data_IF_887400232051
#
_entry.id   IF_887400232051
#
_cell.length_a   1.000
_cell.length_b   1.000
_cell.length_c   1.000
_cell.angle_alpha   90.00
_cell.angle_beta   90.00
_cell.angle_gamma   90.00
#
_symmetry.space_group_name_H-M   'P 1'
#
loop_
_entity.id
_entity.type
_entity.pdbx_description
1 polymer ?
#
# COMPACT_ATOMS: atom_id res chain seq x y z
N UNK A 1 23.43 20.00 0.40
CA UNK A 1 21.92 19.47 -0.05
C UNK A 1 21.12 19.23 0.92
N UNK A 2 20.36 19.87 1.76
CA UNK A 2 19.13 19.44 2.48
C UNK A 2 18.84 18.00 1.99
N UNK A 3 19.11 17.14 2.46
CA UNK A 3 18.60 15.58 2.53
C UNK A 3 17.31 15.79 3.34
N UNK A 4 16.29 15.44 2.49
CA UNK A 4 15.11 15.51 2.77
C UNK A 4 14.89 14.04 3.04
N UNK A 5 14.72 14.15 4.55
CA UNK A 5 14.43 12.33 5.01
C UNK A 5 13.08 12.14 4.79
N UNK A 6 12.83 12.47 3.89
CA UNK A 6 11.13 11.43 3.81
C UNK A 6 11.55 10.54 3.93
N UNK A 7 10.60 9.53 4.66
CA UNK A 7 10.03 7.96 4.59
C UNK A 7 9.35 7.60 3.71
N UNK A 8 9.78 6.59 2.92
CA UNK A 8 9.79 5.88 2.08
C UNK A 8 9.97 5.78 0.82
N UNK A 9 10.14 5.82 -0.23
CA UNK A 9 10.40 5.98 -1.85
C UNK A 9 10.28 7.37 -2.05
N UNK A 10 10.99 8.13 -2.44
CA UNK A 10 10.74 9.08 -3.22
C UNK A 10 11.49 9.72 -4.74
N UNK A 11 10.53 9.75 -5.98
CA UNK A 11 11.40 10.33 -7.06
C UNK A 11 11.77 11.49 -7.23
N UNK A 12 13.58 11.74 -7.39
CA UNK A 12 13.85 12.69 -7.61
C UNK A 12 14.65 12.57 -9.17
N UNK A 13 14.93 13.76 -9.53
CA UNK A 13 15.98 14.18 -10.76
C UNK A 13 17.19 13.12 -10.82
N UNK A 14 17.01 12.00 -11.97
CA UNK A 14 17.68 11.30 -11.95
C UNK A 14 17.97 9.67 -11.03
N UNK A 15 17.05 9.76 -10.44
CA UNK A 15 16.59 8.35 -9.53
C UNK A 15 15.94 8.37 -8.23
N UNK A 16 15.97 7.74 -7.31
CA UNK A 16 14.97 7.66 -6.23
C UNK A 16 15.11 7.45 -5.01
N UNK A 17 15.50 8.34 -4.31
CA UNK A 17 15.97 8.12 -2.95
C UNK A 17 14.54 7.36 -1.72
N UNK A 18 15.15 6.38 -0.92
CA UNK A 18 14.89 5.41 -0.68
C UNK A 18 15.64 5.85 0.97
N UNK A 19 14.67 6.21 1.96
CA UNK A 19 14.33 6.37 3.27
C UNK A 19 13.37 5.43 4.04
N UNK A 20 14.36 4.88 5.45
CA UNK A 20 13.59 3.92 6.38
C UNK A 20 14.15 4.25 7.75
N UNK A 21 13.41 4.28 8.54
CA UNK A 21 14.36 3.78 10.11
C UNK A 21 14.03 2.86 10.68
N UNK A 22 14.58 2.18 11.38
CA UNK A 22 15.25 0.84 12.30
C UNK A 22 15.86 0.79 13.79
N UNK A 23 15.59 1.05 15.09
CA UNK A 23 15.85 1.26 15.93
C UNK A 23 17.31 0.63 16.29
N UNK A 24 16.77 -0.94 15.97
CA UNK A 24 17.55 -2.16 16.74
C UNK A 24 19.06 -2.38 15.49
N UNK A 25 18.37 -2.11 13.90
CA UNK A 25 19.17 -3.15 13.00
C UNK A 25 20.52 -1.76 12.88
N UNK A 26 21.39 -3.17 12.63
CA UNK A 26 22.56 -2.88 12.33
C UNK A 26 23.52 -3.01 11.11
N UNK A 27 22.29 -3.31 10.11
CA UNK A 27 22.38 -3.22 8.67
C UNK A 27 20.83 -3.12 8.02
N UNK A 28 21.27 -2.61 6.82
CA UNK A 28 19.63 -2.36 6.05
C UNK A 28 20.46 -2.42 4.67
N UNK A 29 19.70 -3.61 3.66
CA UNK A 29 20.28 -3.48 2.53
C UNK A 29 18.52 -3.50 1.86
N UNK A 30 18.81 -2.41 0.88
CA UNK A 30 17.36 -2.55 -0.05
C UNK A 30 17.66 -3.80 -1.76
N UNK A 31 16.32 -4.40 -1.26
CA UNK A 31 16.52 -5.26 -2.40
C UNK A 31 15.59 -4.62 -3.41
N UNK A 32 15.73 -4.81 -4.75
CA UNK A 32 15.36 -4.59 -6.21
C UNK A 32 14.81 -5.67 -6.55
N UNK A 33 13.89 -5.36 -7.54
CA UNK A 33 12.89 -6.55 -8.11
C UNK A 33 12.88 -6.42 -9.39
N UNK A 34 13.22 -7.32 -10.51
CA UNK A 34 11.95 -6.78 -11.66
C UNK A 34 10.36 -7.21 -11.18
N UNK A 35 9.77 -6.40 -12.05
CA UNK A 35 8.29 -6.78 -12.06
C UNK A 35 7.86 -8.18 -12.16
N UNK A 36 7.16 -8.71 -10.60
CA UNK A 36 6.58 -9.95 -10.75
C UNK A 36 7.98 -10.77 -9.95
N UNK A 37 8.80 -10.79 -10.03
CA UNK A 37 10.36 -11.51 -10.01
C UNK A 37 10.28 -12.30 -8.10
N UNK A 38 10.05 -13.45 -8.16
CA UNK A 38 10.84 -13.78 -6.92
C UNK A 38 11.80 -13.62 -5.97
N UNK A 39 13.10 -13.08 -7.01
CA UNK A 39 14.27 -13.17 -6.31
C UNK A 39 14.87 -11.77 -6.59
N UNK A 40 15.43 -10.73 -5.67
CA UNK A 40 16.15 -9.45 -6.44
C UNK A 40 16.74 -9.79 -7.24
N UNK A 41 17.01 -8.65 -7.94
CA UNK A 41 18.38 -8.60 -9.50
C UNK A 41 19.18 -7.85 -8.87
N UNK A 42 19.00 -7.43 -7.74
CA UNK A 42 20.17 -6.07 -7.08
C UNK A 42 19.87 -6.04 -5.17
N UNK A 43 20.94 -6.37 -4.91
CA UNK A 43 21.06 -6.00 -3.30
C UNK A 43 21.87 -4.82 -2.57
N UNK A 44 21.44 -3.69 -2.24
CA UNK A 44 22.29 -2.51 -2.20
C UNK A 44 22.08 -2.46 -0.64
N UNK A 45 23.19 -2.50 -0.28
CA UNK A 45 23.65 -2.39 1.24
C UNK A 45 23.85 -0.62 1.45
N UNK A 46 23.30 -0.39 2.49
CA UNK A 46 23.54 1.34 2.91
C UNK A 46 25.05 1.31 3.61
N UNK A 47 25.35 2.22 3.24
CA UNK A 47 26.70 2.73 3.47
C UNK A 47 26.63 3.32 5.29
N UNK A 48 27.41 2.45 6.19
CA UNK A 48 27.16 3.58 7.26
C UNK A 48 27.07 4.81 7.58
N UNK A 49 28.31 5.75 6.77
CA UNK A 49 27.60 7.10 6.30
C UNK A 49 26.33 7.84 6.02
N UNK A 50 25.61 6.70 5.57
CA UNK A 50 24.29 6.67 5.01
C UNK A 50 23.35 6.76 6.17
N UNK A 51 23.27 6.76 7.64
CA UNK A 51 22.79 6.11 8.52
C UNK A 51 22.51 7.70 9.40
N UNK A 52 21.73 8.11 10.08
CA UNK A 52 21.67 9.15 10.69
C UNK A 52 20.59 9.26 11.71
N UNK A 53 21.33 8.79 12.80
CA UNK A 53 20.48 8.12 14.02
C UNK A 53 19.77 6.99 13.89
N UNK A 54 18.60 6.75 13.74
CA UNK A 54 18.28 5.15 13.32
C UNK A 54 18.09 4.98 12.07
N UNK A 55 17.95 6.38 11.09
CA UNK A 55 17.13 6.58 9.79
C UNK A 55 18.10 6.22 8.57
N UNK A 56 17.85 5.35 8.02
CA UNK A 56 18.47 5.01 6.65
C UNK A 56 18.47 5.71 5.77
N UNK A 57 19.22 6.31 4.71
CA UNK A 57 18.75 6.79 3.91
C UNK A 57 19.62 7.43 2.47
N UNK A 58 18.88 6.52 1.54
CA UNK A 58 19.97 6.44 0.01
C UNK A 58 19.07 6.42 -1.11
N UNK A 59 20.14 7.66 -1.92
CA UNK A 59 20.18 7.69 -3.49
C UNK A 59 20.22 7.13 -4.36
N UNK A 60 19.79 6.35 -5.25
CA UNK A 60 19.94 5.49 -6.01
C UNK A 60 19.84 6.56 -7.89
N UNK A 61 20.69 6.26 -8.09
CA UNK A 61 20.43 6.80 -10.09
C UNK A 61 20.29 5.67 -10.69
N UNK A 62 19.73 6.07 -11.96
CA UNK A 62 19.76 5.60 -13.14
C UNK A 62 18.44 4.04 -12.62
N UNK A 63 17.41 4.34 -12.04
CA UNK A 63 16.55 3.98 -11.41
C UNK A 63 15.22 4.03 -12.51
N UNK A 64 14.56 3.45 -13.20
CA UNK A 64 13.05 3.38 -14.03
C UNK A 64 11.84 2.80 -12.77
N UNK A 65 11.24 3.70 -12.28
CA UNK A 65 10.29 3.27 -11.45
C UNK A 65 9.29 2.51 -12.34
N UNK A 66 9.36 2.01 -13.53
CA UNK A 66 8.47 1.01 -13.91
C UNK A 66 8.84 -0.23 -13.66
N UNK A 67 10.01 -0.17 -14.08
CA UNK A 67 10.94 -1.65 -14.17
C UNK A 67 11.27 -2.25 -12.54
N UNK A 68 10.65 -1.43 -11.67
CA UNK A 68 11.16 -2.49 -10.63
C UNK A 68 10.23 -2.61 -8.94
N UNK A 69 10.33 -3.25 -8.50
CA UNK A 69 9.76 -3.46 -6.92
C UNK A 69 10.88 -3.42 -6.53
N UNK A 70 10.71 -2.97 -5.21
CA UNK A 70 11.50 -3.29 -3.66
C UNK A 70 11.19 -3.58 -2.65
N UNK A 71 11.84 -4.55 -1.31
CA UNK A 71 11.29 -4.22 0.11
C UNK A 71 12.87 -3.92 0.81
N UNK A 72 12.75 -4.07 2.00
CA UNK A 72 14.35 -4.24 2.61
C UNK A 72 14.76 -5.61 3.45
N UNK A 73 16.10 -5.75 3.60
CA UNK A 73 15.95 -6.60 4.47
C UNK A 73 17.07 -5.87 5.69
N UNK A 74 16.92 -6.49 6.95
CA UNK A 74 18.05 -5.82 8.21
C UNK A 74 17.96 -6.66 8.99
N UNK A 75 19.54 -6.96 8.86
CA UNK A 75 20.23 -7.43 10.20
C UNK A 75 20.88 -6.71 11.28
N UNK A 76 20.69 -7.76 12.31
CA UNK A 76 20.30 -7.09 14.12
C UNK A 76 20.31 -8.47 15.21
N UNK A 77 19.86 -7.80 16.13
CA UNK A 77 20.12 -8.49 17.08
C UNK A 77 18.57 -9.56 17.49
N UNK A 78 19.07 -10.51 17.32
CA UNK A 78 17.46 -11.94 18.04
C UNK A 78 17.38 -12.20 19.30
N UNK A 79 16.58 -11.19 19.87
CA UNK A 79 16.21 -11.01 21.00
C UNK A 79 14.22 -11.52 21.52
N UNK A 80 14.00 -12.66 20.95
CA UNK A 80 12.39 -12.49 20.90
C UNK A 80 11.35 -12.55 21.89
N UNK A 81 12.39 -12.36 23.24
CA UNK A 81 11.56 -12.47 24.65
C UNK A 81 11.51 -10.48 24.90
N UNK A 82 12.00 -9.67 24.23
CA UNK A 82 11.78 -8.09 24.01
C UNK A 82 11.17 -7.67 22.75
N UNK A 83 10.48 -8.90 21.77
CA UNK A 83 9.91 -8.28 20.20
C UNK A 83 10.99 -8.14 19.14
N UNK A 84 12.28 -8.28 19.80
CA UNK A 84 13.51 -8.06 18.67
C UNK A 84 14.06 -9.26 17.54
N UNK A 85 13.50 -9.67 16.83
CA UNK A 85 13.88 -10.32 15.86
C UNK A 85 14.04 -10.47 14.32
N UNK A 86 15.43 -9.67 14.40
CA UNK A 86 15.83 -9.27 13.03
C UNK A 86 16.48 -10.74 12.55
N UNK A 87 16.21 -10.87 10.79
CA UNK A 87 16.61 -11.99 10.16
C UNK A 87 16.81 -11.69 8.37
N UNK A 88 17.89 -11.18 8.31
CA UNK A 88 18.58 -10.71 6.95
C UNK A 88 18.14 -11.65 6.37
N UNK A 89 17.94 -12.85 6.12
CA UNK A 89 17.25 -13.57 4.72
C UNK A 89 15.62 -13.38 4.59
N UNK A 90 14.50 -12.81 5.20
CA UNK A 90 13.60 -12.22 5.25
C UNK A 90 13.19 -11.13 4.59
N UNK A 91 12.62 -10.27 3.69
CA UNK A 91 12.05 -9.30 3.32
C UNK A 91 10.80 -8.69 3.92
N UNK A 92 11.54 -7.24 3.57
CA UNK A 92 10.69 -6.64 4.54
C UNK A 92 9.94 -5.33 3.57
N UNK A 93 8.46 -5.65 3.83
CA UNK A 93 7.88 -4.24 3.36
C UNK A 93 8.14 -2.94 3.34
N UNK A 94 8.37 -1.91 3.09
CA UNK A 94 8.38 -0.60 3.64
C UNK A 94 7.09 -0.54 3.90
N UNK A 95 6.98 0.19 4.73
CA UNK A 95 5.68 0.50 5.92
C UNK A 95 5.36 2.17 5.50
N UNK A 96 6.03 2.69 4.93
CA UNK A 96 5.25 3.98 4.09
C UNK A 96 5.09 4.01 3.02
N UNK A 97 5.42 2.39 2.09
CA UNK A 97 5.40 2.09 0.67
C UNK A 97 3.98 3.12 0.44
N UNK A 98 4.14 3.28 -0.94
CA UNK A 98 2.60 4.49 -1.33
C UNK A 98 1.61 3.26 -2.38
N UNK A 99 2.05 2.45 -2.44
CA UNK A 99 1.96 0.79 -3.26
C UNK A 99 2.56 -0.40 -3.25
N UNK A 100 2.10 -1.05 -3.41
CA UNK A 100 2.11 -2.67 -3.23
C UNK A 100 2.32 -3.60 -4.30
N UNK A 101 2.77 -4.26 -4.45
CA UNK A 101 2.06 -5.55 -4.93
C UNK A 101 1.46 -6.31 -4.10
N UNK A 102 0.08 -6.34 -4.41
CA UNK A 102 -0.61 -6.99 -3.80
C UNK A 102 -1.56 -8.07 -4.13
N UNK A 103 -2.99 -8.33 -3.90
CA UNK A 103 -3.74 -9.06 -4.78
C UNK A 103 -4.30 -9.11 -5.93
N UNK A 104 -3.96 -10.10 -6.63
CA UNK A 104 -4.71 -10.24 -8.17
C UNK A 104 -5.99 -9.49 -8.50
N UNK A 105 -6.72 -9.75 -7.37
CA UNK A 105 -8.37 -9.91 -6.50
C UNK A 105 -8.52 -10.57 -5.68
N UNK A 106 -9.75 -10.11 -5.27
CA UNK A 106 -10.41 -10.46 -3.90
C UNK A 106 -10.39 -12.54 -3.31
N UNK A 107 -9.94 -12.58 -1.81
CA UNK A 107 -9.88 -13.90 -2.14
C UNK A 107 -8.83 -14.97 -2.90
N UNK A 108 -7.86 -14.45 -3.21
CA UNK A 108 -6.48 -15.06 -4.02
C UNK A 108 -5.62 -15.20 -3.60
N UNK A 109 -5.29 -16.28 -3.09
CA UNK A 109 -4.00 -16.62 -2.64
C UNK A 109 -2.39 -15.78 -3.36
N UNK A 110 -1.80 -14.47 -2.51
CA UNK A 110 -0.80 -14.34 -3.60
C UNK A 110 0.23 -15.09 -4.26
N UNK A 111 0.75 -15.24 -5.63
CA UNK A 111 1.37 -16.35 -6.01
C UNK A 111 2.71 -16.21 -5.47
N UNK A 112 3.58 -16.02 -4.58
CA UNK A 112 4.63 -15.41 -4.54
C UNK A 112 4.42 -15.30 -2.67
N UNK A 113 4.30 -17.06 -1.86
CA UNK A 113 4.54 -16.93 -0.54
C UNK A 113 4.78 -15.94 0.18
N UNK A 114 4.15 -14.94 0.79
CA UNK A 114 4.39 -14.11 1.96
C UNK A 114 5.27 -13.27 1.76
N UNK A 115 5.52 -12.80 0.53
CA UNK A 115 6.27 -11.27 0.63
C UNK A 115 5.23 -10.28 0.21
N UNK A 116 5.24 -9.41 0.27
CA UNK A 116 4.96 -8.13 -0.32
C UNK A 116 6.08 -7.27 -0.81
N UNK A 117 5.80 -6.66 -1.86
CA UNK A 117 7.09 -5.50 -2.27
C UNK A 117 6.27 -3.99 -2.64
N UNK A 118 7.24 -3.53 -2.50
CA UNK A 118 6.97 -1.88 -2.72
C UNK A 118 6.96 -1.58 -4.00
N UNK A 119 6.10 -0.61 -4.33
CA UNK A 119 6.21 0.26 -6.05
C UNK A 119 6.61 1.71 -5.54
N UNK A 120 7.36 2.21 -6.45
CA UNK A 120 7.21 3.74 -6.37
C UNK A 120 6.44 4.14 -7.66
N UNK A 121 5.24 5.53 -6.39
CA UNK A 121 4.47 5.54 -7.37
C UNK A 121 4.99 7.12 -7.25
N UNK A 122 4.97 7.64 -8.45
CA UNK A 122 4.74 9.28 -8.85
C UNK A 122 3.33 10.07 -8.15
N UNK A 123 3.93 10.90 -7.06
CA UNK A 123 2.69 11.53 -6.63
C UNK A 123 2.16 13.09 -7.43
N UNK A 124 2.22 12.86 -8.86
CA UNK A 124 1.75 14.04 -9.51
C UNK A 124 0.27 14.02 -10.25
N UNK A 125 -0.62 13.14 -9.62
CA UNK A 125 -2.05 13.57 -9.76
C UNK A 125 -2.60 15.02 -9.69
N UNK A 126 -3.09 15.02 -11.45
CA UNK A 126 -3.78 16.17 -11.45
C UNK A 126 -4.95 16.10 -11.06
N UNK A 127 -5.32 17.16 -10.09
CA UNK A 127 -6.64 17.64 -9.25
C UNK A 127 -7.64 18.11 -10.00
N UNK A 128 -6.87 18.86 -11.16
CA UNK A 128 -7.04 19.67 -12.03
C UNK A 128 -8.08 20.97 -11.00
N UNK A 129 -8.99 21.83 -11.30
CA UNK A 129 -9.91 22.60 -10.95
C UNK A 129 -10.81 21.79 -9.50
N UNK A 130 -10.79 20.76 -8.56
CA UNK A 130 -11.27 20.60 -7.77
C UNK A 130 -10.51 21.14 -6.54
N UNK A 131 -11.98 21.23 -5.57
CA UNK A 131 -11.40 21.96 -4.42
C UNK A 131 -12.47 21.61 -3.05
N UNK A 132 -11.68 21.59 -2.25
CA UNK A 132 -12.05 20.44 -1.00
C UNK A 132 -13.23 21.41 -0.30
N UNK A 133 -14.80 20.97 -0.45
CA UNK A 133 -15.47 20.90 0.29
C UNK A 133 -15.70 21.45 1.79
N UNK A 134 -16.08 23.01 2.18
CA UNK A 134 -15.71 23.33 3.33
C UNK A 134 -17.40 23.54 3.72
N UNK A 135 -17.65 22.17 4.50
CA UNK A 135 -18.68 21.67 5.09
C UNK A 135 -18.42 22.05 6.44
N UNK A 136 -19.60 22.72 7.70
CA UNK A 136 -19.37 22.97 8.57
C UNK A 136 -19.65 21.22 8.94
N UNK A 137 -19.17 21.17 10.46
CA UNK A 137 -18.95 19.27 10.73
C UNK A 137 -20.59 19.64 11.39
N UNK A 138 -21.73 19.93 12.13
CA UNK A 138 -22.82 20.06 12.01
C UNK A 138 -23.45 19.74 11.02
N UNK A 139 -23.24 20.16 9.41
CA UNK A 139 -24.04 19.57 8.25
C UNK A 139 -23.49 18.52 7.48
N UNK A 140 -22.63 17.56 8.14
CA UNK A 140 -22.52 16.35 7.82
C UNK A 140 -23.52 15.64 7.92
N UNK A 141 -23.35 14.90 6.76
CA UNK A 141 -24.62 13.48 6.43
C UNK A 141 -23.75 12.34 5.99
N UNK A 142 -23.11 11.44 6.93
CA UNK A 142 -22.08 10.86 6.95
C UNK A 142 -22.49 9.39 6.64
N UNK A 143 -22.30 8.61 5.68
CA UNK A 143 -22.64 7.48 5.35
C UNK A 143 -21.29 6.10 4.79
N UNK A 144 -21.34 5.54 6.42
CA UNK A 144 -20.13 4.35 6.12
C UNK A 144 -20.81 3.52 5.56
N UNK A 145 -19.50 3.00 4.92
CA UNK A 145 -19.91 2.06 3.71
C UNK A 145 -18.18 1.47 4.10
N UNK A 146 -18.19 -0.36 3.13
CA UNK A 146 -17.38 -1.06 3.02
C UNK A 146 -17.18 -0.95 1.37
N UNK A 147 -16.16 -0.66 0.86
CA UNK A 147 -15.38 -0.54 -0.57
C UNK A 147 -16.21 -1.93 -1.27
N UNK A 148 -15.90 -2.96 -1.27
CA UNK A 148 -16.53 -4.08 -1.74
C UNK A 148 -17.67 -4.20 -1.59
N UNK A 149 -18.27 -4.60 -0.18
CA UNK A 149 -19.67 -4.97 0.74
C UNK A 149 -20.67 -4.24 -0.53
N UNK A 150 -20.43 -2.70 -1.03
CA UNK A 150 -21.39 -1.58 -1.08
C UNK A 150 -22.18 -1.56 -2.58
N UNK A 151 -21.21 -2.35 -3.40
CA UNK A 151 -21.54 -2.44 -4.69
C UNK A 151 -21.15 -3.92 -5.28
N UNK A 152 -21.01 -4.87 -4.49
CA UNK A 152 -20.54 -6.65 -5.02
C UNK A 152 -22.05 -7.09 -5.80
N UNK A 153 -22.79 -7.07 -4.71
CA UNK A 153 -23.84 -7.43 -5.15
C UNK A 153 -24.49 -7.11 -6.56
N UNK A 154 -25.23 -7.70 -7.56
CA UNK A 154 -25.50 -7.69 -8.67
C UNK A 154 -27.36 -6.59 -9.14
N UNK A 155 -27.82 -6.43 -7.72
CA UNK A 155 -28.37 -5.05 -7.72
C UNK A 155 -28.15 -3.69 -7.15
N UNK A 156 -26.24 -3.98 -7.47
CA UNK A 156 -25.80 -2.50 -7.38
C UNK A 156 -25.99 -2.01 -8.73
N UNK A 157 -25.92 -2.61 -9.91
CA UNK A 157 -25.82 -2.65 -11.03
C UNK A 157 -24.49 -1.75 -11.92
N UNK A 158 -23.73 -1.59 -11.35
CA UNK A 158 -22.25 -1.10 -11.20
C UNK A 158 -21.63 -1.90 -12.48
N UNK A 159 -20.66 -1.20 -13.40
CA UNK A 159 -19.83 -2.01 -13.94
C UNK A 159 -18.74 -2.25 -13.15
N UNK A 160 -18.02 -2.18 -12.46
CA UNK A 160 -16.59 -2.63 -12.14
C UNK A 160 -17.67 -2.60 -10.06
N UNK A 161 -17.81 -3.47 -9.63
CA UNK A 161 -18.52 -4.58 -8.71
C UNK A 161 -17.58 -4.54 -7.56
N UNK A 162 -17.56 -4.25 -6.70
CA UNK A 162 -16.53 -4.24 -5.03
C UNK A 162 -15.60 -3.44 -5.00
N UNK A 163 -15.01 -2.36 -5.98
CA UNK A 163 -14.04 -1.73 -6.29
C UNK A 163 -14.43 0.01 -5.61
N UNK A 164 -13.31 0.94 -6.15
CA UNK A 164 -13.31 2.23 -5.94
C UNK A 164 -14.25 3.19 -7.37
N UNK A 165 -13.69 2.29 -8.59
CA UNK A 165 -14.35 2.50 -9.34
C UNK A 165 -16.12 2.67 -9.29
N UNK A 166 -16.40 1.11 -8.40
CA UNK A 166 -17.63 0.90 -8.32
C UNK A 166 -18.60 1.81 -7.37
N UNK A 167 -18.18 2.55 -5.99
CA UNK A 167 -18.45 3.92 -5.49
C UNK A 167 -18.64 4.73 -6.19
N UNK A 168 -17.77 5.22 -7.06
CA UNK A 168 -17.61 6.49 -8.37
C UNK A 168 -18.89 6.36 -9.00
N UNK A 169 -19.32 5.31 -9.48
CA UNK A 169 -20.62 4.60 -9.92
C UNK A 169 -21.84 5.23 -9.12
N UNK A 170 -21.33 4.81 -8.02
CA UNK A 170 -22.58 5.13 -6.96
C UNK A 170 -23.04 6.71 -6.11
N UNK A 171 -21.86 7.42 -6.74
CA UNK A 171 -22.19 9.01 -6.41
C UNK A 171 -23.42 9.46 -6.84
N UNK A 172 -23.90 9.80 -7.54
CA UNK A 172 -25.65 10.16 -7.57
C UNK A 172 -26.31 9.44 -6.92
N UNK A 173 -26.63 8.17 -6.44
CA UNK A 173 -27.57 7.87 -5.95
C UNK A 173 -27.20 8.19 -4.36
N UNK A 174 -25.34 8.67 -3.81
CA UNK A 174 -25.26 8.92 -2.30
C UNK A 174 -26.01 10.40 -3.01
N UNK A 175 -25.90 10.98 -3.43
CA UNK A 175 -26.12 12.81 -3.19
C UNK A 175 -27.85 12.60 -3.54
N UNK A 176 -28.72 11.76 -4.22
CA UNK A 176 -30.15 12.08 -4.20
C UNK A 176 -30.28 11.19 -2.91
N UNK A 177 -29.90 10.28 -2.22
CA UNK A 177 -29.95 9.97 -0.47
C UNK A 177 -29.81 10.81 0.05
N UNK A 178 -28.92 12.10 -0.09
CA UNK A 178 -28.58 13.35 0.66
C UNK A 178 -27.65 13.11 1.47
N UNK A 179 -26.49 12.26 1.14
CA UNK A 179 -25.78 11.89 1.72
C UNK A 179 -24.22 12.88 1.15
N UNK A 180 -23.58 13.73 1.98
CA UNK A 180 -23.11 14.51 1.64
C UNK A 180 -21.38 14.52 2.16
N UNK A 181 -21.24 12.98 2.91
CA UNK A 181 -19.82 12.68 3.49
C UNK A 181 -19.86 11.20 3.32
N UNK A 182 -18.99 10.64 3.04
CA UNK A 182 -19.07 9.01 2.99
C UNK A 182 -17.03 8.64 4.19
N UNK A 183 -18.07 7.69 4.79
CA UNK A 183 -16.50 7.26 6.18
C UNK A 183 -16.57 5.73 5.16
N UNK A 184 -15.43 5.63 4.95
CA UNK A 184 -14.76 4.29 4.36
C UNK A 184 -14.12 3.66 5.21
N UNK A 185 -14.73 1.98 5.37
CA UNK A 185 -14.22 0.94 6.64
C UNK A 185 -12.93 0.64 5.71
N UNK A 186 -12.02 0.42 5.93
CA UNK A 186 -10.13 0.33 6.06
C UNK A 186 -10.20 0.01 4.40
N UNK A 187 -9.51 1.22 3.67
CA UNK A 187 -9.19 1.13 2.58
C UNK A 187 -7.62 0.50 2.20
N UNK A 188 -6.83 0.54 3.07
CA UNK A 188 -5.67 0.06 2.97
C UNK A 188 -5.33 -0.97 2.76
N UNK A 189 -3.89 -1.43 2.28
CA UNK A 189 -3.29 -2.82 1.92
C UNK A 189 -3.92 -3.80 2.75
N UNK A 190 -4.48 -4.51 2.78
CA UNK A 190 -4.43 -6.05 3.96
C UNK A 190 -4.65 -6.91 3.32
N UNK A 191 -4.34 -8.25 4.07
CA UNK A 191 -4.59 -9.83 3.41
C UNK A 191 -5.47 -10.16 3.94
N UNK A 192 -6.79 -10.47 3.10
CA UNK A 192 -8.12 -10.81 3.86
C UNK A 192 -7.67 -12.11 3.90
N UNK A 193 -6.78 -12.82 3.22
CA UNK A 193 -6.37 -14.77 3.72
C UNK A 193 -5.85 -14.41 4.41
N UNK A 194 -4.66 -13.41 5.19
CA UNK A 194 -4.03 -13.62 6.52
C UNK A 194 -4.48 -14.12 7.70
N UNK A 195 -5.82 -14.16 7.53
CA UNK A 195 -6.62 -14.78 9.20
C UNK A 195 -8.13 -15.35 8.49
N UNK A 196 -7.78 -16.30 7.60
CA UNK A 196 -8.87 -17.23 7.03
C UNK A 196 -9.13 -18.43 8.09
N UNK A 197 -10.41 -18.53 8.00
CA UNK A 197 -11.34 -19.84 8.48
C UNK A 197 -12.15 -20.66 7.95
N UNK A 198 -12.00 -21.46 8.17
CA UNK A 198 -13.08 -22.81 8.00
C UNK A 198 -13.96 -22.94 9.09
N UNK A 199 -15.29 -22.38 8.54
CA UNK A 199 -16.60 -22.52 9.26
C UNK A 199 -17.51 -23.27 8.47
N UNK A 200 -18.26 -24.25 8.77
CA UNK A 200 -19.38 -25.19 8.34
C UNK A 200 -19.02 -25.38 6.84
N UNK A 201 -17.66 -25.90 6.41
CA UNK A 201 -17.32 -26.22 4.88
C UNK A 201 -16.79 -25.52 3.69
N UNK A 202 -17.44 -24.01 4.52
CA UNK A 202 -17.09 -22.22 4.09
C UNK A 202 -15.46 -21.95 4.67
N UNK A 203 -15.01 -21.43 3.30
CA UNK A 203 -13.70 -19.95 4.19
C UNK A 203 -14.62 -18.94 4.15
N UNK A 204 -14.28 -18.47 5.45
CA UNK A 204 -13.91 -17.53 5.65
C UNK A 204 -12.99 -16.32 5.79
N UNK A 205 -12.67 -15.07 5.05
CA UNK A 205 -11.74 -14.18 5.55
C UNK A 205 -11.63 -13.02 6.00
N UNK A 206 -10.68 -12.03 6.36
CA UNK A 206 -10.74 -11.34 6.57
C UNK A 206 -11.80 -9.74 5.79
N UNK A 207 -12.55 -9.78 6.47
CA UNK A 207 -13.78 -8.95 5.42
C UNK A 207 -13.56 -7.37 5.47
N UNK A 208 -13.08 -6.98 7.12
CA UNK A 208 -13.64 -5.37 7.32
C UNK A 208 -11.94 -4.52 7.12
N UNK A 209 -11.31 -5.21 7.55
CA UNK A 209 -9.54 -4.80 6.80
C UNK A 209 -9.00 -4.51 7.82
N UNK A 210 -9.42 -4.29 9.32
CA UNK A 210 -8.46 -3.48 10.24
C UNK A 210 -6.99 -4.30 10.57
N UNK A 211 -6.79 -5.21 9.83
CA UNK A 211 -5.12 -6.22 10.17
C UNK A 211 -4.70 -5.30 8.78
N UNK A 212 -3.99 -4.35 9.23
CA UNK A 212 -3.40 -3.50 7.84
C UNK A 212 -1.87 -4.38 7.83
N UNK A 213 -1.50 -3.76 6.43
CA UNK A 213 -0.31 -4.52 5.39
C UNK A 213 0.57 -3.22 5.69
N UNK A 214 0.05 -2.23 5.05
CA UNK A 214 0.30 -1.11 4.72
C UNK A 214 -0.40 -0.27 4.80
N UNK A 215 0.03 0.76 5.50
CA UNK A 215 -1.08 2.71 6.10
C UNK A 215 -0.73 3.13 5.11
N UNK A 216 0.02 3.26 3.84
CA UNK A 216 -0.19 4.72 2.71
C UNK A 216 -0.26 3.74 1.44
N UNK A 217 -0.33 2.75 1.29
CA UNK A 217 -1.12 1.83 0.04
C UNK A 217 -2.18 1.50 0.06
N UNK A 218 -3.28 2.14 -0.74
CA UNK A 218 -4.48 1.58 -1.45
C UNK A 218 -4.59 0.23 -1.64
N UNK A 219 -5.91 -0.85 -0.79
CA UNK A 219 -6.06 -1.75 -0.68
C UNK A 219 -6.45 -2.33 -2.95
N UNK A 220 -5.24 -3.27 -3.33
CA UNK A 220 -4.90 -3.39 -4.23
C UNK A 220 -6.09 -4.29 -5.18
N UNK A 221 -6.93 -5.25 -4.32
CA UNK A 221 -8.37 -5.65 -4.51
C UNK A 221 -9.27 -5.21 -5.21
N UNK A 222 -9.20 -3.68 -4.15
CA UNK A 222 -10.12 -2.57 -4.35
C UNK A 222 -10.23 -2.01 -5.90
N UNK A 223 -8.83 -2.18 -6.67
CA UNK A 223 -8.93 -1.12 -7.83
C UNK A 223 -9.29 -2.16 -8.81
N UNK A 224 -9.97 -1.48 -10.06
CA UNK A 224 -10.58 -2.27 -11.20
C UNK A 224 -9.66 -1.77 -12.16
N UNK A 225 -8.72 -1.32 -12.03
CA UNK A 225 -7.11 -1.12 -13.06
C UNK A 225 -6.08 -0.94 -12.11
N UNK A 226 -5.06 -2.38 -12.18
CA UNK A 226 -4.18 -2.90 -11.56
C UNK A 226 -2.91 -2.32 -12.70
N UNK A 227 -2.97 -1.43 -13.55
CA UNK A 227 -1.85 -1.06 -14.18
C UNK A 227 -0.71 -0.31 -13.49
N UNK A 228 0.34 -0.52 -13.77
CA UNK A 228 1.74 -0.01 -12.81
C UNK A 228 1.25 1.31 -13.16
N UNK A 229 1.50 2.30 -12.16
CA UNK A 229 1.35 3.70 -12.17
C UNK A 229 0.14 3.85 -11.91
N UNK A 230 -0.95 3.43 -11.88
CA UNK A 230 -2.44 3.75 -11.54
C UNK A 230 -3.12 3.49 -9.91
N UNK A 231 -1.55 3.01 -9.29
CA UNK A 231 -2.32 2.75 -7.84
C UNK A 231 -2.90 3.93 -7.00
N UNK A 232 -3.79 3.51 -6.64
CA UNK A 232 -4.91 4.47 -5.87
C UNK A 232 -5.07 5.52 -6.86
N UNK A 233 -5.24 5.69 -8.08
CA UNK A 233 -6.05 6.94 -9.36
C UNK A 233 -7.79 6.49 -9.18
N UNK A 234 -7.68 5.74 -8.59
CA UNK A 234 -9.41 5.19 -8.91
C UNK A 234 -9.63 5.70 -6.97
N UNK A 235 -9.47 5.92 -6.12
CA UNK A 235 -9.55 6.09 -5.00
C UNK A 235 -9.36 8.30 -4.96
N UNK A 236 -8.48 8.57 -5.83
CA UNK A 236 -7.99 9.89 -5.21
C UNK A 236 -9.73 10.33 -6.49
#
# INVERSE_FOLDING_TARGET
>A
YKRQLLNGATTVSGGVNFTIHSVYAVECTLLLFRPYAKFPYARLRFPDSYKIGNTYSMLVFGLDEIDFEYAYSFDGPYEPEKGIIFDKKKYILDPYAKAVIGQSGWGKKQEHEGVYKARVVNSDYDWGNCTQPKLPFEELIIYELHVRGFTQDGSSGVKNKGTFAGIREKIPYLKELGINAVEMMPIFEFDEMGSYRNYDGRQLYDYWGYNTVCFFAPNTSYESDHKHHHEGRELK
#
